data_IF_107556261311
#
_entry.id   IF_107556261311
#
_cell.length_a   1.000
_cell.length_b   1.000
_cell.length_c   1.000
_cell.angle_alpha   90.00
_cell.angle_beta   90.00
_cell.angle_gamma   90.00
#
_symmetry.space_group_name_H-M   'P 1'
#
loop_
_entity.id
_entity.type
_entity.pdbx_description
1 polymer ?
#
# COMPACT_ATOMS: atom_id res chain seq x y z
N UNK A 1 -16.91 -10.98 0.63
CA UNK A 1 -15.87 -10.20 1.07
C UNK A 1 -14.62 -11.26 -0.22
N UNK A 2 -13.74 -9.67 -0.65
CA UNK A 2 -12.69 -10.16 -2.06
C UNK A 2 -11.46 -9.77 -1.41
N UNK A 3 -10.17 -10.65 -1.52
CA UNK A 3 -9.15 -10.85 -1.19
C UNK A 3 -7.91 -10.66 -2.44
N UNK A 4 -6.63 -9.67 -2.40
CA UNK A 4 -5.92 -10.00 -3.31
C UNK A 4 -4.83 -10.54 -2.08
N UNK A 5 -4.35 -11.97 -3.16
CA UNK A 5 -2.84 -12.69 -2.54
C UNK A 5 -1.40 -12.33 -2.84
N UNK A 6 -2.06 -11.20 -4.41
CA UNK A 6 -0.77 -10.60 -4.46
C UNK A 6 0.40 -10.14 -4.05
N UNK A 7 -0.40 -8.74 -2.79
CA UNK A 7 0.32 -8.12 -1.95
C UNK A 7 0.86 -9.12 -1.46
N UNK A 8 0.19 -9.54 -0.25
CA UNK A 8 0.43 -9.90 0.82
C UNK A 8 1.70 -11.40 0.46
N UNK A 9 1.59 -11.92 -0.07
CA UNK A 9 2.67 -13.13 -0.64
C UNK A 9 4.03 -12.57 -1.77
N UNK A 10 3.46 -11.32 -1.99
CA UNK A 10 4.64 -10.95 -3.16
C UNK A 10 5.06 -11.50 -4.58
N UNK A 11 3.27 -11.50 -4.46
CA UNK A 11 3.34 -12.30 -6.29
C UNK A 11 2.69 -12.06 -7.08
N UNK A 12 3.07 -10.37 -7.37
CA UNK A 12 2.12 -9.63 -8.58
C UNK A 12 1.86 -10.50 -10.04
N UNK A 13 3.07 -10.81 -10.47
CA UNK A 13 2.88 -11.31 -11.48
C UNK A 13 1.74 -12.86 -11.96
N UNK A 14 1.34 -13.87 -10.64
CA UNK A 14 0.38 -14.63 -10.40
C UNK A 14 -0.81 -14.15 -10.23
N UNK A 15 -1.33 -12.86 -10.68
CA UNK A 15 -2.82 -12.48 -10.64
C UNK A 15 -3.40 -13.13 -9.66
N UNK A 16 -3.14 -13.56 -8.51
CA UNK A 16 -4.04 -14.38 -7.98
C UNK A 16 -4.94 -13.73 -6.56
N UNK A 17 -5.68 -13.87 -6.11
CA UNK A 17 -6.85 -13.48 -5.59
C UNK A 17 -7.96 -15.16 -5.07
N UNK A 18 -9.15 -13.93 -4.06
CA UNK A 18 -9.74 -14.90 -3.77
C UNK A 18 -11.39 -14.37 -3.04
N UNK A 19 -12.34 -15.03 -3.41
CA UNK A 19 -13.96 -14.29 -3.33
C UNK A 19 -14.67 -15.33 -1.92
N UNK A 20 -15.02 -14.64 -0.92
CA UNK A 20 -15.80 -15.72 0.09
C UNK A 20 -17.41 -14.78 0.34
N UNK A 21 -18.12 -15.81 0.15
CA UNK A 21 -19.62 -15.01 0.24
C UNK A 21 -20.52 -16.43 1.57
N UNK A 22 -21.44 -16.12 1.77
CA UNK A 22 -22.54 -16.95 2.45
C UNK A 22 -23.71 -16.47 1.80
N UNK A 23 -23.12 -15.65 0.86
CA UNK A 23 -25.02 -16.00 0.16
C UNK A 23 -24.52 -17.07 -1.40
N UNK A 24 -25.67 -17.98 -1.37
CA UNK A 24 -25.57 -19.30 -2.13
C UNK A 24 -25.50 -19.07 -3.22
N UNK A 25 -26.24 -17.63 -4.27
CA UNK A 25 -26.27 -17.82 -5.55
C UNK A 25 -25.57 -17.04 -6.19
N UNK A 26 -24.59 -16.50 -5.13
CA UNK A 26 -23.16 -15.31 -5.82
C UNK A 26 -22.58 -16.47 -6.24
N UNK A 27 -21.95 -17.78 -6.12
CA UNK A 27 -21.13 -18.23 -7.04
C UNK A 27 -21.47 -19.02 -8.10
N UNK A 28 -22.77 -19.08 -8.38
CA UNK A 28 -23.04 -19.36 -9.77
C UNK A 28 -23.12 -18.45 -10.88
N UNK A 29 -23.59 -17.08 -10.02
CA UNK A 29 -23.66 -16.04 -10.75
C UNK A 29 -22.25 -15.42 -11.33
N UNK A 30 -21.30 -15.33 -10.09
CA UNK A 30 -19.68 -15.14 -10.42
C UNK A 30 -19.28 -16.19 -11.86
N UNK A 31 -19.29 -17.61 -11.50
CA UNK A 31 -18.92 -18.75 -11.90
C UNK A 31 -19.75 -18.68 -13.60
N UNK A 32 -21.08 -18.56 -13.78
CA UNK A 32 -21.55 -18.51 -15.04
C UNK A 32 -20.97 -17.28 -16.15
N UNK A 33 -20.51 -16.11 -15.00
CA UNK A 33 -19.97 -14.98 -15.84
C UNK A 33 -18.35 -14.67 -16.50
N UNK A 34 -17.97 -16.22 -15.43
CA UNK A 34 -16.15 -16.06 -15.67
C UNK A 34 -15.69 -16.47 -16.72
N UNK A 35 -14.85 -15.87 -17.51
CA UNK A 35 -14.34 -16.37 -18.63
C UNK A 35 -13.97 -17.63 -18.31
N UNK A 36 -13.28 -18.42 -19.24
CA UNK A 36 -12.80 -19.47 -19.19
C UNK A 36 -11.21 -19.74 -19.08
N UNK A 37 -10.57 -20.36 -18.42
CA UNK A 37 -9.08 -20.04 -17.93
C UNK A 37 -8.74 -18.46 -17.21
N UNK A 38 -9.41 -18.30 -16.52
CA UNK A 38 -9.12 -16.91 -15.46
C UNK A 38 -8.20 -17.05 -14.49
N UNK A 39 -7.63 -18.33 -14.31
CA UNK A 39 -6.70 -18.58 -12.98
C UNK A 39 -5.95 -19.65 -14.04
N UNK A 40 -4.29 -18.86 -13.95
CA UNK A 40 -3.19 -19.62 -14.56
C UNK A 40 -3.42 -20.46 -13.44
N UNK A 41 -2.65 -21.95 -14.27
CA UNK A 41 -1.96 -22.73 -13.96
C UNK A 41 -1.22 -22.90 -12.64
N UNK A 42 -0.14 -22.01 -12.26
CA UNK A 42 0.89 -21.64 -11.84
C UNK A 42 0.29 -20.91 -10.45
N UNK A 43 -1.14 -20.25 -10.69
CA UNK A 43 -1.11 -19.70 -9.63
C UNK A 43 -2.27 -20.76 -8.72
N UNK A 44 -2.66 -21.81 -9.35
CA UNK A 44 -3.69 -22.59 -8.93
C UNK A 44 -2.59 -23.68 -8.23
N UNK A 45 -1.59 -23.99 -8.81
CA UNK A 45 -0.85 -24.55 -8.30
C UNK A 45 0.18 -24.15 -6.73
N UNK A 46 0.07 -22.93 -6.71
CA UNK A 46 0.82 -22.21 -5.54
C UNK A 46 -0.09 -21.97 -4.18
N UNK A 47 -1.30 -21.78 -4.85
CA UNK A 47 -2.25 -21.48 -4.00
C UNK A 47 -2.66 -22.27 -2.55
N UNK A 48 -2.54 -23.10 -2.60
CA UNK A 48 -2.35 -24.53 -1.43
C UNK A 48 -1.00 -24.00 -0.24
N UNK A 49 -0.17 -23.89 -1.36
CA UNK A 49 1.65 -23.57 -0.60
C UNK A 49 1.38 -22.39 0.23
N UNK A 50 0.79 -21.70 -0.76
CA UNK A 50 0.73 -20.64 -0.17
C UNK A 50 -0.29 -20.14 1.36
N UNK A 51 -1.28 -20.46 1.57
CA UNK A 51 -2.18 -20.83 2.07
C UNK A 51 -1.86 -21.58 3.33
N UNK A 52 -0.92 -22.45 3.11
CA UNK A 52 -0.45 -23.63 4.38
C UNK A 52 0.55 -22.50 5.23
N UNK A 53 1.53 -21.84 4.48
CA UNK A 53 2.68 -21.06 5.24
C UNK A 53 2.48 -20.58 6.49
N UNK A 54 2.09 -20.68 7.32
CA UNK A 54 1.78 -19.99 8.68
C UNK A 54 2.80 -18.89 8.61
N UNK A 55 4.41 -19.65 8.79
CA UNK A 55 5.32 -18.85 9.41
C UNK A 55 5.90 -17.56 8.74
N UNK A 56 5.76 -17.53 7.25
CA UNK A 56 5.43 -16.82 6.42
C UNK A 56 4.53 -15.52 6.42
N UNK A 57 3.66 -16.10 6.90
CA UNK A 57 1.85 -15.09 7.29
C UNK A 57 2.27 -14.76 8.52
N UNK A 58 3.17 -15.32 9.69
CA UNK A 58 3.20 -14.56 11.26
C UNK A 58 3.97 -13.59 10.73
N UNK A 59 5.35 -14.24 10.43
CA UNK A 59 6.74 -12.76 10.12
C UNK A 59 6.03 -11.79 9.34
N UNK A 60 4.95 -11.91 8.09
CA UNK A 60 5.03 -10.79 7.49
C UNK A 60 3.99 -9.98 7.74
N UNK A 61 3.33 -10.35 9.00
CA UNK A 61 2.00 -9.62 9.59
C UNK A 61 3.22 -8.61 10.32
N UNK A 62 4.05 -9.27 11.49
CA UNK A 62 4.61 -8.59 12.63
C UNK A 62 5.78 -7.38 11.61
N UNK A 63 6.55 -7.80 10.57
CA UNK A 63 6.94 -7.01 9.82
C UNK A 63 5.88 -6.02 9.44
N UNK A 64 5.49 -5.92 8.93
CA UNK A 64 4.09 -5.11 8.60
C UNK A 64 3.45 -4.50 9.70
N UNK A 65 3.50 -4.44 11.26
CA UNK A 65 3.04 -4.07 12.27
C UNK A 65 3.95 -2.81 12.76
N UNK A 66 5.34 -3.35 12.68
CA UNK A 66 6.71 -2.83 13.37
C UNK A 66 6.63 -1.80 12.58
N UNK A 67 6.97 -2.34 10.79
CA UNK A 67 7.40 -1.21 9.89
C UNK A 67 5.95 0.04 9.28
N UNK A 68 4.98 -0.47 9.86
CA UNK A 68 3.71 0.91 9.85
C UNK A 68 4.17 1.25 10.65
N UNK A 69 3.89 0.95 11.76
CA UNK A 69 4.26 1.44 13.21
C UNK A 69 5.14 3.33 13.29
N UNK A 70 6.49 2.36 12.96
CA UNK A 70 7.32 2.77 12.77
C UNK A 70 6.97 4.60 11.64
N UNK A 71 6.81 3.92 10.56
CA UNK A 71 6.67 5.17 9.32
C UNK A 71 5.30 6.00 9.57
N UNK A 72 4.29 5.73 10.27
CA UNK A 72 3.46 6.26 10.52
C UNK A 72 3.80 7.48 11.49
N UNK A 73 4.55 7.24 12.70
CA UNK A 73 4.80 8.05 13.69
C UNK A 73 5.96 8.76 13.12
N UNK A 74 6.68 8.63 12.22
CA UNK A 74 7.39 9.32 11.58
C UNK A 74 6.87 10.58 10.64
N UNK A 75 5.93 9.96 10.06
CA UNK A 75 5.29 10.96 9.37
C UNK A 75 4.71 12.01 10.23
N UNK A 76 4.00 11.48 11.28
CA UNK A 76 3.24 12.37 12.23
C UNK A 76 3.81 13.54 12.69
N UNK A 77 5.34 13.39 12.87
CA UNK A 77 6.74 14.55 13.17
C UNK A 77 6.04 15.36 12.80
N UNK A 78 6.16 15.58 10.77
CA UNK A 78 6.16 16.61 9.72
C UNK A 78 4.49 17.79 10.49
N UNK A 79 4.84 18.96 10.79
CA UNK A 79 3.41 19.73 10.55
C UNK A 79 2.75 19.74 9.53
N UNK A 80 3.54 19.80 7.99
CA UNK A 80 2.87 19.84 6.81
C UNK A 80 2.42 18.58 5.83
N UNK A 81 2.21 17.79 6.87
CA UNK A 81 1.97 15.94 6.35
C UNK A 81 0.68 15.72 7.43
N UNK A 82 -0.12 15.38 6.95
CA UNK A 82 -1.26 14.93 8.11
C UNK A 82 -1.68 13.64 7.24
N UNK A 83 -1.47 12.43 8.24
CA UNK A 83 -1.48 11.23 7.92
C UNK A 83 -2.57 10.51 8.69
N UNK A 84 -3.68 9.61 7.24
CA UNK A 84 -4.31 8.65 8.04
C UNK A 84 -4.05 7.18 8.74
N UNK A 85 -4.01 7.18 9.74
CA UNK A 85 -4.09 5.64 10.36
C UNK A 85 -3.94 4.64 9.78
N UNK A 86 -3.29 3.72 9.19
CA UNK A 86 -3.42 2.87 8.20
C UNK A 86 -3.38 1.37 8.43
N UNK A 87 -4.55 0.99 7.62
CA UNK A 87 -4.76 -0.73 8.19
C UNK A 87 -4.23 -1.17 7.21
N UNK A 88 -3.56 -1.06 6.41
CA UNK A 88 -3.13 -1.86 5.05
C UNK A 88 -1.59 -1.65 5.10
N UNK A 89 -0.94 -2.53 3.92
CA UNK A 89 0.59 -1.97 3.54
C UNK A 89 0.87 -0.85 3.38
N UNK A 90 -0.16 -0.01 3.52
CA UNK A 90 0.50 2.04 2.55
C UNK A 90 0.12 2.43 3.50
N UNK A 91 0.66 4.04 3.60
CA UNK A 91 -0.25 5.35 4.53
C UNK A 91 -0.69 5.72 3.49
N UNK A 92 -1.83 6.71 3.69
CA UNK A 92 -2.36 7.34 2.55
C UNK A 92 -2.38 9.03 3.54
N UNK A 93 -2.26 10.11 2.98
CA UNK A 93 -1.82 11.06 3.94
C UNK A 93 -2.23 12.28 2.62
N UNK A 94 -2.34 13.62 3.42
CA UNK A 94 -2.77 14.74 2.93
C UNK A 94 -1.58 15.43 3.13
N UNK A 95 -0.46 16.33 1.52
CA UNK A 95 0.49 17.12 2.37
C UNK A 95 -0.33 19.04 2.33
N UNK A 96 0.10 19.69 3.59
CA UNK A 96 -0.58 20.67 3.29
C UNK A 96 1.03 21.87 2.75
N UNK A 97 1.44 21.40 2.58
CA UNK A 97 2.86 22.23 1.85
C UNK A 97 2.02 22.69 0.68
N UNK A 98 2.89 24.27 0.11
CA UNK A 98 2.66 24.86 -1.45
C UNK A 98 3.98 23.99 -2.22
N UNK A 99 5.18 23.29 -2.21
CA UNK A 99 5.36 22.58 -3.17
C UNK A 99 5.10 21.27 -3.73
N UNK A 100 5.30 21.10 -5.16
CA UNK A 100 5.16 20.00 -5.50
C UNK A 100 5.97 18.59 -4.92
N UNK A 101 5.05 17.87 -3.62
CA UNK A 101 6.04 17.44 -3.42
C UNK A 101 6.39 16.15 -3.94
N UNK A 102 5.51 15.48 -4.95
CA UNK A 102 6.02 14.22 -5.75
C UNK A 102 7.03 14.52 -6.68
N UNK A 103 7.10 16.10 -7.13
CA UNK A 103 8.39 16.52 -8.20
C UNK A 103 9.43 16.46 -7.20
N UNK A 104 9.82 17.00 -6.10
CA UNK A 104 10.98 16.99 -5.18
C UNK A 104 11.29 15.84 -4.75
N UNK A 105 10.72 14.90 -4.44
CA UNK A 105 10.73 13.51 -3.87
C UNK A 105 11.33 12.50 -4.81
N UNK A 106 10.67 12.97 -6.49
CA UNK A 106 11.42 11.97 -7.55
C UNK A 106 12.86 12.62 -7.91
N UNK A 107 12.76 14.03 -7.47
CA UNK A 107 14.60 14.38 -7.92
C UNK A 107 15.68 13.64 -7.27
N UNK A 108 14.98 13.15 -6.25
CA UNK A 108 15.94 12.20 -4.72
C UNK A 108 15.88 10.28 -4.95
N UNK A 109 15.12 10.54 -6.40
CA UNK A 109 14.69 8.99 -6.82
C UNK A 109 13.22 8.57 -6.30
N UNK A 110 12.68 9.17 -5.57
CA UNK A 110 11.80 8.53 -4.49
C UNK A 110 10.38 8.59 -5.40
N UNK A 111 9.90 7.95 -5.52
CA UNK A 111 8.56 7.86 -6.13
C UNK A 111 7.10 7.71 -5.51
N UNK A 112 6.44 8.29 -5.21
CA UNK A 112 5.00 8.72 -4.37
C UNK A 112 3.97 8.76 -5.24
N UNK A 113 2.34 7.70 -4.82
CA UNK A 113 1.65 7.46 -5.68
C UNK A 113 0.78 8.92 -5.25
N UNK A 114 0.50 9.72 -6.28
CA UNK A 114 -0.30 10.71 -6.29
C UNK A 114 -2.35 10.19 -6.37
N UNK A 115 -2.72 10.65 -5.47
CA UNK A 115 -4.43 9.88 -5.05
C UNK A 115 -4.99 10.67 -5.96
N UNK A 116 -5.11 12.15 -6.76
CA UNK A 116 -5.60 12.84 -7.63
C UNK A 116 -7.13 12.32 -8.49
N UNK A 117 -6.92 11.05 -9.03
CA UNK A 117 -7.21 10.75 -9.70
C UNK A 117 -8.43 9.86 -8.43
N UNK A 118 -8.92 9.86 -7.26
CA UNK A 118 -9.67 9.63 -7.38
C UNK A 118 -10.96 10.44 -6.63
N UNK A 119 -11.90 10.15 -6.57
CA UNK A 119 -13.49 11.24 -6.64
C UNK A 119 -13.00 12.24 -5.39
N UNK A 120 -13.33 13.30 -5.18
CA UNK A 120 -12.68 14.19 -4.06
C UNK A 120 -11.57 14.19 -3.26
N UNK A 121 -10.46 13.50 -3.95
CA UNK A 121 -9.05 14.25 -3.74
C UNK A 121 -8.55 15.07 -4.89
N UNK A 122 -7.34 15.70 -4.27
CA UNK A 122 -7.04 16.69 -4.79
C UNK A 122 -5.08 15.96 -5.23
N UNK A 123 -4.52 16.98 -5.77
CA UNK A 123 -2.82 16.56 -6.16
C UNK A 123 -2.51 17.18 -4.87
N UNK A 124 -2.86 17.24 -3.63
CA UNK A 124 -1.85 17.12 -2.27
C UNK A 124 -2.29 15.82 -1.84
N UNK A 125 -2.76 15.20 -2.19
CA UNK A 125 -3.29 13.49 -1.58
C UNK A 125 -2.14 12.39 -2.20
N UNK A 126 -1.69 11.83 -1.21
CA UNK A 126 -0.80 10.80 -1.62
C UNK A 126 -0.83 9.39 -0.79
N UNK A 127 -0.16 8.80 -1.49
CA UNK A 127 -0.13 7.51 -0.52
C UNK A 127 1.61 6.64 -1.10
N UNK A 128 2.07 6.22 0.03
CA UNK A 128 3.34 5.73 -0.06
C UNK A 128 3.32 4.41 0.63
N UNK A 129 4.06 2.99 0.20
CA UNK A 129 4.11 2.07 0.28
C UNK A 129 4.79 1.68 2.09
N UNK A 130 4.67 0.25 2.81
CA UNK A 130 5.45 0.31 3.93
C UNK A 130 5.99 -0.93 3.09
N UNK A 131 7.45 0.02 3.48
CA UNK A 131 8.69 -0.99 2.97
C UNK A 131 9.25 -1.18 3.72
N UNK A 132 10.85 -2.25 3.61
CA UNK A 132 11.86 -2.38 4.70
C UNK A 132 12.56 -1.11 5.43
N UNK A 133 13.04 -1.40 6.52
CA UNK A 133 13.29 -0.30 7.33
C UNK A 133 14.19 0.67 6.63
N UNK A 134 14.70 0.36 6.07
CA UNK A 134 15.90 1.17 5.66
C UNK A 134 15.67 2.04 4.43
N UNK A 135 14.44 1.44 3.93
CA UNK A 135 14.26 2.85 2.51
C UNK A 135 12.89 3.22 3.65
N UNK A 136 12.47 3.07 4.58
CA UNK A 136 11.32 4.29 5.25
C UNK A 136 12.01 5.13 5.91
N UNK A 137 13.25 4.66 6.69
CA UNK A 137 13.92 5.88 6.86
C UNK A 137 14.85 6.62 5.89
N UNK A 138 15.25 5.73 4.86
CA UNK A 138 15.92 6.82 3.17
C UNK A 138 14.70 7.63 3.04
N UNK A 139 13.09 7.24 3.06
CA UNK A 139 11.90 7.85 3.12
C UNK A 139 11.47 9.37 3.93
N UNK A 140 12.09 8.99 5.35
CA UNK A 140 12.07 10.54 6.12
C UNK A 140 12.85 11.08 5.99
N UNK A 141 13.81 10.63 5.43
CA UNK A 141 14.71 11.62 5.91
C UNK A 141 14.99 12.52 4.55
N UNK A 142 14.62 12.17 3.91
CA UNK A 142 14.51 12.86 2.21
C UNK A 142 13.45 14.24 2.57
N UNK A 143 12.31 14.03 3.25
CA UNK A 143 11.18 14.19 3.77
C UNK A 143 11.61 15.77 4.80
N UNK A 144 12.48 15.27 5.39
CA UNK A 144 12.78 15.88 6.43
C UNK A 144 13.62 17.39 5.37
N UNK A 145 14.62 16.70 4.78
CA UNK A 145 15.35 17.96 3.66
C UNK A 145 14.75 18.79 2.76
N UNK A 146 13.19 18.30 2.17
CA UNK A 146 12.34 18.67 1.38
C UNK A 146 11.47 19.91 2.51
N UNK A 147 10.96 19.25 3.45
CA UNK A 147 9.86 19.97 3.65
C UNK A 147 10.97 21.19 4.81
N UNK A 148 12.17 21.07 5.22
CA UNK A 148 13.06 22.01 5.80
C UNK A 148 12.97 23.53 5.04
N UNK A 149 13.44 23.32 3.64
CA UNK A 149 12.74 24.32 2.51
C UNK A 149 11.92 25.29 3.08
N UNK A 150 10.91 24.66 3.08
CA UNK A 150 9.78 25.45 3.32
C UNK A 150 9.09 26.75 4.22
N UNK A 151 9.01 27.62 4.27
CA UNK A 151 8.57 28.70 5.39
C UNK A 151 7.49 27.75 6.65
N UNK A 152 7.25 27.44 7.74
CA UNK A 152 6.24 26.92 8.42
C UNK A 152 5.47 27.24 7.85
N UNK A 153 4.37 26.67 7.92
CA UNK A 153 2.76 26.88 8.08
C UNK A 153 2.41 27.40 8.71
N UNK A 154 2.11 28.99 9.28
CA UNK A 154 1.09 29.63 9.90
C UNK A 154 -0.30 29.44 10.30
#
# INVERSE_FOLDING_TARGET
MVRSLTKFYAIPGLRLGYALSCHPTCFDEIEGSRAPWSVNAMADYALPVLLEDQAYQQATKEWLRVERDFLFQGLTAFSQIRPVKPSVNYIFFEYLGQQDLRQELRQRKIFIRSCQNYHDLTDRHYRIAIRSHQENEQLLACLTEVLAKEAPYD
#
